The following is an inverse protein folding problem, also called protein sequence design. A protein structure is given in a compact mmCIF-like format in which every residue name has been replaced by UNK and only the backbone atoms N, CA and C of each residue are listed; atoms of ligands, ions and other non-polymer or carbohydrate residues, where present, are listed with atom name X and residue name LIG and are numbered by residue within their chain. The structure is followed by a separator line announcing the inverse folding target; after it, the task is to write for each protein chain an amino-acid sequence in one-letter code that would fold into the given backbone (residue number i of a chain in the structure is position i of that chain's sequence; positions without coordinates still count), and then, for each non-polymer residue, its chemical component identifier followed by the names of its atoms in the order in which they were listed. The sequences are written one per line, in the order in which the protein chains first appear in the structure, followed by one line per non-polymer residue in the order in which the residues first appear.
data_IF_118340787824
#
_entry.id   IF_118340787824
#
_cell.length_a   1.000
_cell.length_b   1.000
_cell.length_c   1.000
_cell.angle_alpha   90.00
_cell.angle_beta   90.00
_cell.angle_gamma   90.00
#
_symmetry.space_group_name_H-M   'P 1'
#
loop_
_entity.id
_entity.type
_entity.pdbx_description
1 polymer ?
#
# COMPACT_ATOMS: atom_id res chain seq x y z
N UNK A 1 114.97 51.17 8.40
CA UNK A 1 115.08 50.29 9.12
C UNK A 1 114.13 49.03 9.15
N UNK A 2 114.64 48.02 9.40
CA UNK A 2 113.85 46.86 10.24
C UNK A 2 112.34 46.62 10.12
N UNK A 3 111.38 45.81 10.23
CA UNK A 3 111.83 44.36 10.02
C UNK A 3 110.43 43.32 9.26
N UNK A 4 109.97 42.28 8.38
CA UNK A 4 110.17 41.48 8.94
C UNK A 4 108.76 40.40 9.59
N UNK A 5 108.31 39.84 8.58
CA UNK A 5 107.76 38.57 9.11
C UNK A 5 105.87 38.89 8.86
N UNK A 6 105.28 37.67 8.32
CA UNK A 6 104.46 36.62 8.84
C UNK A 6 103.06 35.78 7.87
N UNK A 7 103.36 35.45 7.16
CA UNK A 7 102.37 34.34 6.78
C UNK A 7 100.85 34.20 7.62
N UNK A 8 99.57 34.15 7.04
CA UNK A 8 98.84 32.53 6.56
C UNK A 8 97.54 32.87 6.27
N UNK A 9 97.21 32.25 4.68
CA UNK A 9 96.42 32.67 4.36
C UNK A 9 95.50 30.86 4.50
N UNK A 10 94.59 31.44 5.12
CA UNK A 10 93.16 30.33 5.90
C UNK A 10 92.06 30.67 5.00
N UNK A 11 92.00 29.22 4.23
CA UNK A 11 90.74 28.99 3.69
C UNK A 11 89.42 28.49 4.31
N UNK A 12 88.40 29.87 4.73
CA UNK A 12 87.23 29.11 5.00
C UNK A 12 86.49 28.43 4.24
N UNK A 13 86.41 27.08 4.28
CA UNK A 13 85.21 26.48 3.28
C UNK A 13 84.05 26.47 4.80
N UNK A 14 83.02 27.54 4.36
CA UNK A 14 81.98 27.41 5.41
C UNK A 14 81.10 26.11 4.65
N UNK A 15 81.08 25.61 5.68
CA UNK A 15 80.25 23.96 5.79
C UNK A 15 78.78 24.74 5.74
N UNK A 16 77.62 25.16 4.88
CA UNK A 16 76.44 24.72 4.58
C UNK A 16 75.92 23.60 5.60
N UNK A 17 75.54 23.87 7.05
CA UNK A 17 75.23 23.00 7.57
C UNK A 17 73.78 22.59 6.55
N UNK A 18 73.24 21.72 6.33
CA UNK A 18 71.74 21.56 6.22
C UNK A 18 71.65 21.04 7.44
N UNK A 19 70.30 22.02 8.01
CA UNK A 19 70.04 21.42 8.95
C UNK A 19 69.09 20.17 8.40
N UNK A 20 68.74 19.28 9.21
CA UNK A 20 68.15 18.35 8.77
C UNK A 20 66.94 19.21 9.60
N UNK A 21 65.87 19.13 8.57
CA UNK A 21 64.68 19.56 9.31
C UNK A 21 63.78 18.43 9.85
N UNK A 22 64.28 18.36 11.29
CA UNK A 22 63.52 17.56 12.66
C UNK A 22 62.05 17.49 12.42
N UNK A 23 61.48 16.94 11.50
CA UNK A 23 59.93 16.83 11.54
C UNK A 23 59.27 16.65 12.82
N UNK A 24 58.14 17.36 13.33
CA UNK A 24 58.05 17.65 14.67
C UNK A 24 57.38 16.23 15.60
N UNK A 25 57.46 16.04 16.43
CA UNK A 25 57.49 14.84 17.50
C UNK A 25 56.10 14.46 16.98
N UNK A 26 55.95 13.07 16.74
CA UNK A 26 54.55 12.73 16.41
C UNK A 26 53.51 12.20 17.79
N UNK A 27 52.65 13.20 17.76
CA UNK A 27 51.22 12.95 19.15
C UNK A 27 51.00 11.65 19.43
N UNK A 28 51.27 11.48 20.78
CA UNK A 28 51.42 9.84 21.17
C UNK A 28 49.63 10.30 22.11
N UNK A 29 49.38 8.91 22.53
CA UNK A 29 48.01 8.23 23.48
C UNK A 29 46.80 8.78 22.59
N UNK A 30 46.94 8.44 21.49
CA UNK A 30 45.91 9.32 20.88
C UNK A 30 44.59 8.10 21.42
N UNK A 31 43.45 8.76 22.07
CA UNK A 31 42.57 7.61 22.35
C UNK A 31 40.99 7.94 21.80
N UNK A 32 39.64 7.55 21.81
CA UNK A 32 38.80 8.02 21.22
C UNK A 32 37.67 7.90 22.59
N UNK A 33 36.52 8.87 22.64
CA UNK A 33 35.25 7.94 23.94
C UNK A 33 34.29 9.06 23.52
N UNK A 34 33.36 9.10 24.32
CA UNK A 34 32.34 9.35 24.27
C UNK A 34 32.34 10.71 24.78
N UNK A 35 31.65 11.61 24.18
CA UNK A 35 32.02 13.65 24.90
C UNK A 35 30.48 13.50 25.16
N UNK A 36 30.68 13.61 26.57
CA UNK A 36 29.29 13.01 27.74
C UNK A 36 28.18 12.44 27.43
N UNK A 37 27.11 12.47 28.47
CA UNK A 37 26.28 11.39 28.50
C UNK A 37 25.48 11.35 27.37
N UNK A 38 25.08 12.61 26.40
CA UNK A 38 24.26 12.74 25.24
C UNK A 38 24.95 11.76 24.19
N UNK A 39 26.33 11.38 24.12
CA UNK A 39 27.10 10.81 23.17
C UNK A 39 26.47 11.33 21.52
N UNK A 40 26.26 12.76 21.80
CA UNK A 40 26.76 13.36 20.57
C UNK A 40 27.67 13.78 19.75
N UNK A 41 29.09 13.51 20.22
CA UNK A 41 30.27 13.59 19.89
C UNK A 41 30.89 12.99 20.43
N UNK A 42 32.04 12.51 19.47
CA UNK A 42 33.06 11.46 19.72
C UNK A 42 34.27 12.63 20.27
N UNK A 43 34.89 12.27 22.15
CA UNK A 43 36.04 13.01 22.24
C UNK A 43 37.48 11.89 21.91
N UNK A 44 38.11 13.19 20.75
CA UNK A 44 39.41 12.32 20.19
C UNK A 44 40.64 13.24 21.60
N UNK A 45 41.30 12.53 22.14
CA UNK A 45 42.96 13.02 23.20
C UNK A 45 43.89 12.43 22.77
N UNK A 46 45.04 13.09 22.79
CA UNK A 46 46.51 13.08 22.69
C UNK A 46 47.51 13.50 23.41
N UNK A 47 48.82 13.32 23.69
CA UNK A 47 49.60 13.94 24.07
C UNK A 47 50.55 14.64 22.91
N UNK A 48 51.16 15.62 23.48
CA UNK A 48 51.63 16.57 22.45
C UNK A 48 52.39 17.78 23.52
N UNK A 49 53.19 18.88 22.64
CA UNK A 49 53.98 19.69 23.42
C UNK A 49 53.38 21.06 22.90
N UNK A 50 51.77 20.92 23.33
CA UNK A 50 50.63 21.45 22.78
C UNK A 50 50.72 22.83 21.50
N UNK A 51 51.18 21.77 20.54
CA UNK A 51 51.73 22.44 19.03
C UNK A 51 50.24 22.54 18.42
N UNK A 52 50.50 22.70 16.94
CA UNK A 52 49.54 23.06 16.36
C UNK A 52 49.04 21.81 15.44
N UNK A 53 47.87 21.23 15.92
CA UNK A 53 47.27 19.80 15.39
C UNK A 53 46.46 20.05 14.28
N UNK A 54 46.35 19.16 13.59
CA UNK A 54 45.32 18.68 12.64
C UNK A 54 44.78 17.33 12.99
N UNK A 55 43.13 17.11 13.04
CA UNK A 55 42.87 15.82 13.25
C UNK A 55 41.63 15.69 12.02
N UNK A 56 42.01 14.46 11.73
CA UNK A 56 40.87 13.78 11.01
C UNK A 56 40.91 12.41 10.77
N UNK A 57 39.07 12.28 10.36
CA UNK A 57 38.85 10.80 9.94
C UNK A 57 39.44 10.20 9.04
N UNK A 58 39.94 8.93 9.29
CA UNK A 58 40.37 8.05 8.02
C UNK A 58 39.35 6.90 8.51
N UNK A 59 38.56 6.84 7.34
CA UNK A 59 37.59 5.29 7.03
C UNK A 59 38.38 4.16 6.55
N UNK A 60 38.67 2.85 7.55
CA UNK A 60 39.48 2.10 7.09
C UNK A 60 39.86 2.08 6.03
N UNK A 61 38.48 1.59 5.04
CA UNK A 61 38.73 1.42 3.01
C UNK A 61 38.64 2.69 1.98
N UNK A 62 38.79 3.96 2.82
CA UNK A 62 38.87 5.07 2.34
C UNK A 62 40.17 6.28 2.65
N UNK A 63 40.90 6.41 1.51
CA UNK A 63 42.06 6.98 1.83
C UNK A 63 42.04 8.62 1.70
N UNK A 64 40.68 8.94 1.36
CA UNK A 64 40.56 10.75 1.99
C UNK A 64 39.84 10.87 3.28
N UNK A 65 40.36 11.75 3.64
CA UNK A 65 39.42 11.91 5.01
C UNK A 65 38.42 12.38 4.86
N UNK A 66 37.28 12.47 5.18
CA UNK A 66 36.06 12.74 5.43
C UNK A 66 35.66 14.10 6.15
N UNK A 67 36.88 14.37 7.11
CA UNK A 67 36.11 15.51 7.95
C UNK A 67 37.91 15.70 8.24
N UNK A 68 38.35 16.94 8.20
CA UNK A 68 39.52 17.78 8.85
C UNK A 68 38.88 19.33 10.00
N UNK A 69 40.04 19.24 10.53
CA UNK A 69 39.70 20.14 11.89
C UNK A 69 41.61 21.03 12.41
N UNK A 70 41.66 21.57 12.43
CA UNK A 70 43.00 22.05 12.96
C UNK A 70 42.77 22.90 14.02
N UNK A 71 43.68 22.89 14.84
CA UNK A 71 44.12 23.72 16.46
C UNK A 71 44.81 24.05 16.33
N UNK A 72 44.97 25.86 16.86
CA UNK A 72 46.16 26.19 17.36
C UNK A 72 47.14 25.60 18.41
N UNK A 73 48.03 26.04 18.39
CA UNK A 73 49.56 26.09 19.30
C UNK A 73 48.97 26.55 20.51
N UNK A 74 48.94 26.13 22.17
CA UNK A 74 48.09 25.97 22.72
C UNK A 74 46.84 25.90 23.17
N UNK A 75 46.42 25.17 22.43
CA UNK A 75 45.02 24.91 22.80
C UNK A 75 44.58 23.80 23.02
N UNK A 76 43.51 23.23 23.78
CA UNK A 76 43.46 21.69 24.63
C UNK A 76 43.90 20.63 23.68
N UNK A 77 44.32 19.47 23.69
CA UNK A 77 45.26 18.61 23.30
C UNK A 77 43.87 17.57 23.52
N UNK A 78 42.68 18.10 23.07
CA UNK A 78 41.40 17.41 22.73
C UNK A 78 40.31 18.53 21.84
N UNK A 79 39.55 17.38 21.27
CA UNK A 79 38.26 18.26 20.43
C UNK A 79 37.34 16.83 20.47
N UNK A 80 35.96 17.25 20.35
CA UNK A 80 34.55 17.06 20.29
C UNK A 80 34.38 16.99 18.82
N UNK A 81 34.41 15.48 18.12
CA UNK A 81 34.04 15.69 16.71
C UNK A 81 32.76 14.90 16.66
N UNK A 82 31.63 16.16 15.81
CA UNK A 82 30.12 15.57 16.68
C UNK A 82 29.95 14.26 15.31
N UNK A 83 28.92 13.24 15.83
CA UNK A 83 28.97 12.01 15.06
C UNK A 83 28.22 12.24 13.84
N UNK A 84 27.51 13.03 13.81
CA UNK A 84 27.60 13.37 12.47
C UNK A 84 28.70 13.69 11.28
N UNK A 85 29.65 13.85 11.88
CA UNK A 85 30.92 13.67 10.85
C UNK A 85 31.57 12.33 10.34
N UNK A 86 30.59 11.28 11.35
CA UNK A 86 31.08 10.02 10.72
C UNK A 86 29.98 9.63 10.18
N UNK A 87 30.35 9.24 9.03
CA UNK A 87 28.62 7.98 8.20
C UNK A 87 28.95 6.59 8.56
N UNK A 88 27.69 6.47 9.20
CA UNK A 88 26.67 5.54 9.74
C UNK A 88 27.44 4.15 8.99
N UNK A 89 27.21 2.92 9.96
CA UNK A 89 27.60 1.35 9.26
C UNK A 89 29.23 1.46 8.97
N UNK A 90 30.11 2.45 9.42
CA UNK A 90 31.50 2.12 8.84
C UNK A 90 32.38 1.81 9.94
N UNK A 91 34.09 2.00 9.68
CA UNK A 91 34.89 1.36 10.71
C UNK A 91 35.81 2.56 10.47
N UNK A 92 36.47 3.40 11.29
CA UNK A 92 36.99 4.83 11.50
C UNK A 92 38.18 4.63 12.59
N UNK A 93 39.42 5.40 12.07
CA UNK A 93 40.25 5.45 13.21
C UNK A 93 40.44 7.00 12.68
N UNK A 94 40.36 7.75 14.12
CA UNK A 94 40.79 9.36 14.22
C UNK A 94 42.38 9.31 14.32
N UNK A 95 42.76 9.97 13.47
CA UNK A 95 44.29 10.46 12.89
C UNK A 95 44.76 12.59 13.45
N UNK A 96 45.60 12.01 14.32
CA UNK A 96 46.64 13.39 14.98
C UNK A 96 47.69 13.97 14.39
N UNK A 97 48.30 14.52 13.76
CA UNK A 97 49.36 15.26 13.34
C UNK A 97 49.48 16.61 13.70
N UNK A 98 50.80 17.06 14.17
CA UNK A 98 51.00 18.81 13.74
C UNK A 98 51.06 19.43 12.74
N UNK A 99 50.99 20.22 12.51
CA UNK A 99 50.58 20.83 11.31
C UNK A 99 49.05 22.19 11.44
N UNK A 100 49.67 23.17 10.38
CA UNK A 100 48.68 24.13 10.60
C UNK A 100 47.53 24.28 8.48
N UNK A 101 47.22 24.75 8.58
CA UNK A 101 46.03 25.19 7.10
C UNK A 101 46.89 25.51 5.97
N UNK A 102 47.90 26.35 6.66
CA UNK A 102 48.84 26.74 5.65
C UNK A 102 50.19 25.95 5.45
N UNK A 103 50.50 25.67 6.76
CA UNK A 103 52.09 24.88 6.70
C UNK A 103 52.17 23.59 6.46
N UNK A 104 50.97 22.76 6.19
CA UNK A 104 50.78 21.17 5.74
C UNK A 104 51.09 20.87 7.42
N UNK A 105 51.53 19.71 7.09
CA UNK A 105 51.50 18.22 7.76
C UNK A 105 52.87 18.37 7.85
N UNK A 106 53.69 18.45 9.31
CA UNK A 106 54.81 18.15 9.52
C UNK A 106 55.68 17.15 10.56
N UNK A 107 54.69 16.71 11.05
CA UNK A 107 54.56 15.23 11.81
C UNK A 107 54.03 14.07 11.07
N UNK A 108 54.41 12.64 12.07
CA UNK A 108 53.67 11.71 11.24
C UNK A 108 52.25 11.78 11.89
N UNK A 109 51.50 10.98 11.31
CA UNK A 109 50.24 10.70 11.72
C UNK A 109 49.98 9.49 13.23
N UNK A 110 49.81 10.22 14.27
CA UNK A 110 49.17 9.21 15.28
C UNK A 110 48.04 8.78 15.20
N UNK A 111 47.31 7.59 15.33
CA UNK A 111 46.04 6.95 15.39
C UNK A 111 45.76 6.43 16.71
N UNK A 112 44.31 6.61 16.66
CA UNK A 112 43.58 5.79 17.72
C UNK A 112 43.46 4.68 17.46
N UNK A 113 42.68 3.10 18.39
CA UNK A 113 42.31 2.42 17.78
C UNK A 113 41.22 2.35 16.62
N UNK A 114 41.01 1.16 16.24
CA UNK A 114 39.53 1.51 15.42
C UNK A 114 38.44 1.10 15.86
N UNK A 115 37.75 2.05 16.04
CA UNK A 115 36.30 1.36 16.39
C UNK A 115 34.91 2.16 15.30
N UNK A 116 34.12 1.52 15.40
CA UNK A 116 32.74 1.26 14.23
C UNK A 116 31.93 2.35 14.45
N UNK A 117 30.52 2.37 13.31
CA UNK A 117 29.52 3.61 13.95
C UNK A 117 28.36 2.56 13.99
N UNK A 118 27.98 1.43 14.97
CA UNK A 118 26.77 1.20 14.17
C UNK A 118 25.57 1.95 14.19
N UNK A 119 25.06 1.81 12.65
CA UNK A 119 23.79 3.06 12.65
C UNK A 119 23.14 2.56 12.93
N UNK A 120 21.79 3.45 12.77
CA UNK A 120 20.50 3.11 13.10
C UNK A 120 19.84 1.76 12.08
N UNK A 121 19.68 0.78 13.07
CA UNK A 121 19.15 -0.49 11.99
C UNK A 121 17.56 -0.16 11.36
N UNK A 122 17.83 -0.20 9.97
CA UNK A 122 16.56 0.23 9.25
C UNK A 122 15.11 -0.83 9.85
N UNK A 123 14.10 -0.55 10.45
CA UNK A 123 13.14 -1.29 10.45
C UNK A 123 12.17 -2.20 8.99
N UNK A 124 11.97 -3.14 8.84
CA UNK A 124 11.18 -3.82 8.08
C UNK A 124 9.74 -4.09 8.24
N UNK A 125 8.68 -4.62 7.04
CA UNK A 125 7.35 -5.24 7.69
C UNK A 125 6.59 -4.02 8.07
N UNK A 126 6.91 -2.85 7.80
CA UNK A 126 5.87 -1.67 8.84
C UNK A 126 4.68 -2.08 7.67
N UNK A 127 3.15 -2.32 9.22
CA UNK A 127 1.97 -2.91 8.85
C UNK A 127 0.80 -1.71 9.90
N UNK A 128 -0.33 -1.33 9.47
CA UNK A 128 -1.05 -1.21 10.32
C UNK A 128 -2.58 -2.04 9.90
N UNK A 129 -2.84 -1.81 11.54
CA UNK A 129 -4.27 -2.72 11.52
C UNK A 129 -5.47 -1.84 12.37
N UNK A 130 -6.26 -1.86 12.41
CA UNK A 130 -7.34 -1.17 12.79
C UNK A 130 -7.41 -1.78 14.14
N UNK A 131 -7.94 -0.93 15.56
CA UNK A 131 -8.29 -1.11 16.40
C UNK A 131 -8.76 -0.27 17.70
N UNK A 132 -10.05 -0.83 17.41
CA UNK A 132 -11.13 0.41 18.12
C UNK A 132 -11.02 1.58 17.47
N UNK A 133 -11.21 2.66 17.90
CA UNK A 133 -10.74 3.93 17.33
C UNK A 133 -9.67 5.02 16.74
N UNK A 134 -8.69 3.39 16.61
CA UNK A 134 -7.47 3.82 15.98
C UNK A 134 -6.70 2.68 14.85
N UNK A 135 -5.12 3.32 15.22
CA UNK A 135 -4.41 1.81 14.24
C UNK A 135 -3.25 1.55 15.35
N UNK A 136 -3.27 0.19 15.26
CA UNK A 136 -2.42 -0.71 15.76
C UNK A 136 -1.02 -0.36 14.75
N UNK A 137 -0.47 0.63 14.47
CA UNK A 137 0.86 0.25 13.74
C UNK A 137 1.71 -1.12 14.04
N UNK A 138 2.52 -1.62 13.46
CA UNK A 138 3.68 -2.48 14.08
C UNK A 138 4.56 -2.66 12.87
N UNK A 139 6.11 -2.76 13.18
CA UNK A 139 6.80 -3.24 12.13
C UNK A 139 8.06 -4.23 13.03
N UNK A 140 9.11 -5.17 12.08
CA UNK A 140 10.26 -5.91 12.09
C UNK A 140 11.86 -5.29 12.48
N UNK A 141 12.26 -5.73 12.98
CA UNK A 141 13.80 -5.17 13.22
C UNK A 141 14.57 -5.82 12.86
N UNK A 142 14.95 -6.19 11.82
CA UNK A 142 16.57 -7.43 11.37
C UNK A 142 17.45 -7.53 12.30
N UNK A 143 17.89 -8.37 12.98
CA UNK A 143 18.95 -8.70 13.24
C UNK A 143 20.07 -7.41 12.98
N UNK A 144 21.42 -7.16 14.18
CA UNK A 144 22.15 -6.06 14.15
C UNK A 144 23.11 -6.68 12.80
N UNK A 145 23.77 -5.32 12.24
CA UNK A 145 24.45 -5.87 11.78
C UNK A 145 25.71 -6.77 12.16
N UNK A 146 26.80 -7.58 12.08
CA UNK A 146 28.22 -7.95 12.56
C UNK A 146 29.06 -6.57 13.24
N UNK A 147 29.02 -6.52 14.00
CA UNK A 147 30.35 -5.77 14.71
C UNK A 147 31.71 -6.66 14.51
N UNK A 148 32.55 -5.42 13.94
CA UNK A 148 33.85 -5.87 13.64
C UNK A 148 34.99 -5.28 14.70
N UNK A 149 34.72 -4.47 15.38
CA UNK A 149 35.39 -4.59 16.37
C UNK A 149 34.67 -4.21 17.87
N UNK A 150 34.39 -5.28 18.34
CA UNK A 150 33.73 -5.82 19.80
C UNK A 150 34.68 -4.88 20.77
N UNK A 151 34.04 -4.67 21.58
CA UNK A 151 34.22 -4.23 22.44
C UNK A 151 35.42 -2.85 22.31
N UNK A 152 34.58 -2.06 21.51
CA UNK A 152 35.84 -0.73 21.24
C UNK A 152 35.39 0.51 21.90
N UNK A 153 36.24 1.39 22.12
CA UNK A 153 35.97 2.82 23.45
C UNK A 153 34.27 3.18 23.08
N UNK A 154 34.09 3.07 22.10
CA UNK A 154 32.44 3.67 21.51
C UNK A 154 31.02 2.68 21.40
N UNK A 155 31.56 1.48 22.13
CA UNK A 155 30.16 0.75 21.69
C UNK A 155 29.57 1.05 23.35
N UNK A 156 28.02 0.65 23.21
CA UNK A 156 27.15 0.87 23.70
C UNK A 156 26.62 -0.35 24.29
N UNK A 157 26.88 -0.51 25.66
CA UNK A 157 25.84 -2.00 26.33
C UNK A 157 24.59 -1.68 26.40
N UNK A 158 23.96 -0.62 25.85
CA UNK A 158 22.16 -0.80 26.03
C UNK A 158 22.03 -0.22 24.54
N UNK A 159 20.40 -0.97 24.42
CA UNK A 159 19.62 -0.35 22.83
C UNK A 159 19.45 1.22 23.07
N UNK A 160 20.59 1.88 22.74
CA UNK A 160 20.00 3.23 22.47
C UNK A 160 18.92 3.11 20.63
N UNK A 161 18.46 2.18 20.13
CA UNK A 161 17.97 2.70 18.88
C UNK A 161 16.52 2.86 19.76
N UNK A 162 16.15 4.05 19.06
CA UNK A 162 14.58 4.59 19.15
C UNK A 162 13.88 4.83 18.21
N UNK A 163 12.32 4.42 17.79
CA UNK A 163 11.59 4.05 16.85
C UNK A 163 10.72 6.06 16.72
N UNK A 164 10.99 6.85 15.86
CA UNK A 164 10.01 8.03 15.98
C UNK A 164 8.73 8.14 15.25
N UNK A 165 7.93 7.72 15.54
CA UNK A 165 6.71 7.37 14.63
C UNK A 165 6.32 9.39 14.10
N UNK A 166 6.54 9.19 13.13
CA UNK A 166 6.23 10.25 12.43
C UNK A 166 4.83 10.28 11.15
N UNK A 167 4.04 11.68 11.17
CA UNK A 167 2.70 11.46 10.62
C UNK A 167 2.52 12.59 9.76
N UNK A 168 1.63 12.48 8.61
CA UNK A 168 1.07 13.75 8.05
C UNK A 168 -0.15 12.97 7.45
N UNK A 169 -1.14 14.23 7.17
CA UNK A 169 -2.14 14.04 6.42
C UNK A 169 -2.48 15.02 5.07
N UNK A 170 -3.18 15.28 4.30
CA UNK A 170 -3.08 15.77 3.27
C UNK A 170 -3.26 17.30 3.90
N UNK A 171 -2.48 18.28 3.23
CA UNK A 171 -1.84 19.88 3.65
C UNK A 171 -1.17 19.64 4.96
N UNK A 172 -0.56 18.98 5.26
CA UNK A 172 0.32 18.81 6.33
C UNK A 172 1.74 18.30 5.86
N UNK A 173 2.96 18.89 6.81
CA UNK A 173 4.12 18.32 6.86
C UNK A 173 4.11 16.99 8.06
N UNK A 174 5.34 16.14 7.39
CA UNK A 174 5.26 15.08 8.15
C UNK A 174 6.15 15.26 9.44
N UNK A 175 5.06 15.38 10.62
CA UNK A 175 5.59 15.76 12.03
C UNK A 175 5.71 14.77 12.71
N UNK A 176 6.46 14.96 13.88
CA UNK A 176 6.65 14.03 15.09
C UNK A 176 5.60 13.64 15.76
N UNK A 177 4.71 12.60 15.67
CA UNK A 177 3.83 12.51 16.61
C UNK A 177 3.47 11.85 18.34
N UNK A 178 4.96 11.60 18.77
CA UNK A 178 5.26 11.26 20.19
C UNK A 178 6.84 11.18 19.84
N UNK A 179 7.32 10.71 21.75
CA UNK A 179 8.39 10.95 21.73
C UNK A 179 8.74 9.48 21.42
N UNK A 180 10.24 8.56 20.71
CA UNK A 180 10.84 8.03 20.52
C UNK A 180 10.47 6.58 21.59
N UNK A 181 9.89 5.68 21.30
CA UNK A 181 10.12 4.42 21.65
C UNK A 181 11.17 3.56 21.36
N UNK A 182 11.31 2.24 22.30
CA UNK A 182 11.78 1.03 21.95
C UNK A 182 11.20 -0.12 21.91
N UNK A 183 9.29 0.04 21.51
CA UNK A 183 9.09 -1.09 21.07
C UNK A 183 8.92 -0.80 19.29
N UNK A 184 8.14 -2.28 19.32
CA UNK A 184 8.33 -2.14 17.85
C UNK A 184 6.55 -2.09 17.34
N UNK A 185 5.38 -2.21 18.35
CA UNK A 185 4.72 -0.93 17.96
C UNK A 185 4.09 0.29 18.87
N UNK A 186 2.99 0.75 17.63
CA UNK A 186 2.56 1.84 18.18
C UNK A 186 0.83 2.03 17.69
N UNK A 187 0.05 2.11 18.94
CA UNK A 187 -1.37 2.32 19.12
C UNK A 187 -1.61 4.34 18.84
N UNK A 188 -1.64 4.39 17.61
CA UNK A 188 -2.45 6.17 17.42
C UNK A 188 -3.83 5.96 17.47
N UNK A 189 -4.61 6.30 18.08
CA UNK A 189 -6.32 6.43 18.78
C UNK A 189 -6.27 7.71 17.29
N UNK A 190 -7.67 7.69 17.32
CA UNK A 190 -8.17 8.36 16.40
C UNK A 190 -7.57 8.60 15.02
N UNK A 191 -6.96 7.85 14.54
CA UNK A 191 -6.30 7.38 13.42
C UNK A 191 -7.27 7.79 11.82
N UNK A 192 -7.35 8.24 11.17
CA UNK A 192 -8.32 8.04 10.06
C UNK A 192 -7.96 8.03 8.60
N UNK A 193 -7.75 7.16 7.50
CA UNK A 193 -7.25 7.71 6.11
C UNK A 193 -8.08 9.30 5.68
N UNK A 194 -7.33 9.46 4.78
CA UNK A 194 -5.90 9.03 4.53
C UNK A 194 -4.83 10.03 5.04
N UNK A 195 -3.67 9.12 5.33
CA UNK A 195 -2.60 9.65 5.84
C UNK A 195 -1.67 9.01 5.78
N UNK A 196 -0.11 9.35 5.61
CA UNK A 196 1.21 8.57 5.58
C UNK A 196 1.97 8.44 7.35
N UNK A 197 1.66 7.01 7.34
CA UNK A 197 2.84 7.06 8.74
C UNK A 197 4.24 6.42 8.39
N UNK A 198 4.86 7.47 9.00
CA UNK A 198 6.32 6.99 8.62
C UNK A 198 7.47 6.44 9.94
N UNK A 199 8.43 5.60 10.08
CA UNK A 199 8.50 5.48 11.27
C UNK A 199 10.48 6.25 11.07
N UNK A 200 11.06 7.17 11.64
CA UNK A 200 12.02 7.37 12.12
C UNK A 200 13.05 6.83 12.88
N UNK A 201 13.91 6.34 12.51
CA UNK A 201 15.07 5.66 13.70
C UNK A 201 16.35 6.26 13.91
N UNK A 202 16.88 6.14 15.42
CA UNK A 202 17.25 7.22 15.76
C UNK A 202 18.27 6.18 16.95
N UNK A 203 20.14 6.77 16.75
CA UNK A 203 20.20 6.50 17.75
C UNK A 203 21.71 7.04 17.57
N UNK A 204 22.57 6.94 18.68
CA UNK A 204 23.91 7.87 18.78
C UNK A 204 24.85 8.23 17.25
N UNK A 205 24.90 7.44 16.29
CA UNK A 205 25.16 7.91 15.02
C UNK A 205 24.12 8.37 13.85
N UNK A 206 23.35 8.56 14.26
CA UNK A 206 22.35 9.55 13.69
C UNK A 206 21.15 8.97 13.33
N UNK A 207 20.22 9.60 11.97
CA UNK A 207 18.68 9.20 12.26
C UNK A 207 18.55 8.65 10.64
N UNK A 208 17.86 8.00 10.35
CA UNK A 208 17.28 7.05 9.54
C UNK A 208 15.67 7.01 8.88
N UNK A 209 15.32 7.05 7.57
CA UNK A 209 14.17 7.05 7.16
C UNK A 209 13.92 5.53 7.64
N UNK A 210 13.05 4.72 7.92
CA UNK A 210 12.37 3.57 8.67
C UNK A 210 11.08 3.21 7.60
N UNK A 211 10.51 1.85 8.29
CA UNK A 211 9.31 1.57 7.78
C UNK A 211 8.03 2.95 7.23
N UNK A 212 7.29 2.52 6.63
CA UNK A 212 6.34 3.65 6.21
C UNK A 212 4.96 2.50 5.92
N UNK A 213 3.88 3.46 5.75
CA UNK A 213 2.64 2.63 6.43
C UNK A 213 1.73 3.81 5.90
N UNK A 214 1.27 3.56 4.28
CA UNK A 214 0.14 4.68 4.12
C UNK A 214 -1.35 4.19 4.55
N UNK A 215 -2.07 4.94 4.71
CA UNK A 215 -3.85 4.83 4.75
C UNK A 215 -4.46 5.63 3.93
N UNK A 216 -4.83 4.85 3.13
CA UNK A 216 -5.90 4.92 2.27
C UNK A 216 -7.58 4.73 2.34
N UNK A 217 -8.31 6.09 1.38
CA UNK A 217 -9.08 5.69 1.60
C UNK A 217 -9.62 5.51 0.19
N UNK A 218 -11.22 4.64 0.38
CA UNK A 218 -11.63 4.67 -1.47
C UNK A 218 -12.48 5.12 -1.48
N UNK A 219 -13.09 5.03 -3.02
CA UNK A 219 -14.38 5.62 -3.66
C UNK A 219 -14.81 4.30 -4.38
N UNK A 220 -15.92 3.98 -4.67
CA UNK A 220 -16.52 2.69 -5.32
C UNK A 220 -17.98 3.27 -5.81
N UNK A 221 -17.90 3.07 -7.23
CA UNK A 221 -19.46 3.01 -8.30
C UNK A 221 -19.71 1.79 -8.44
N UNK A 222 -20.91 2.03 -8.41
CA UNK A 222 -21.33 0.20 -8.89
C UNK A 222 -22.47 0.50 -9.80
N UNK A 223 -22.72 0.11 -11.39
CA UNK A 223 -23.42 -0.09 -12.42
C UNK A 223 -24.26 -1.27 -11.67
N UNK A 224 -25.24 -1.45 -11.60
CA UNK A 224 -26.54 -2.26 -10.95
C UNK A 224 -27.66 -2.47 -12.03
N UNK A 225 -27.95 -4.11 -12.57
CA UNK A 225 -28.85 -3.50 -13.20
C UNK A 225 -30.42 -3.22 -12.57
N UNK A 226 -31.32 -2.13 -13.16
CA UNK A 226 -32.63 -2.44 -12.85
C UNK A 226 -33.56 -3.76 -12.93
N UNK A 227 -33.25 -4.04 -13.47
CA UNK A 227 -33.83 -5.14 -14.26
C UNK A 227 -33.31 -6.46 -14.55
N UNK A 228 -33.57 -7.86 -13.82
CA UNK A 228 -32.65 -9.22 -14.53
C UNK A 228 -34.05 -10.32 -14.59
N UNK A 229 -33.19 -10.99 -15.91
CA UNK A 229 -34.35 -12.52 -15.34
C UNK A 229 -33.80 -13.73 -14.99
N UNK A 230 -34.87 -14.34 -13.91
CA UNK A 230 -34.68 -15.03 -12.67
C UNK A 230 -33.38 -15.60 -13.31
N UNK A 231 -32.60 -16.14 -12.53
CA UNK A 231 -31.82 -17.35 -12.75
C UNK A 231 -30.67 -17.21 -13.55
N UNK A 232 -30.87 -15.83 -14.68
CA UNK A 232 -29.63 -15.70 -15.76
C UNK A 232 -28.34 -15.00 -14.79
N UNK A 233 -27.57 -14.88 -15.06
CA UNK A 233 -26.04 -13.91 -14.61
C UNK A 233 -26.41 -12.16 -15.46
N UNK A 234 -26.55 -11.47 -13.74
CA UNK A 234 -26.49 -10.52 -13.96
C UNK A 234 -25.27 -9.84 -13.95
N UNK A 235 -24.53 -8.89 -14.90
CA UNK A 235 -23.03 -8.05 -14.91
C UNK A 235 -22.98 -7.45 -13.36
N UNK A 236 -22.35 -7.06 -12.78
CA UNK A 236 -22.21 -5.64 -11.75
C UNK A 236 -20.74 -5.26 -12.01
N UNK A 237 -20.91 -3.87 -12.76
CA UNK A 237 -19.47 -3.41 -12.71
C UNK A 237 -19.74 -1.87 -12.18
N UNK A 238 -18.48 -1.19 -12.08
CA UNK A 238 -18.26 -0.20 -11.51
C UNK A 238 -16.42 0.08 -11.68
N UNK A 239 -15.84 1.39 -10.55
CA UNK A 239 -14.98 1.48 -10.73
C UNK A 239 -14.61 2.24 -9.15
N UNK A 240 -13.41 1.67 -8.77
CA UNK A 240 -13.35 1.78 -7.56
C UNK A 240 -11.78 2.93 -7.58
N UNK A 241 -11.46 4.19 -6.72
CA UNK A 241 -10.75 5.05 -6.58
C UNK A 241 -10.06 5.10 -5.50
N UNK A 242 -9.20 5.16 -5.00
CA UNK A 242 -8.16 4.58 -4.11
C UNK A 242 -7.54 6.77 -3.87
N UNK A 243 -7.22 6.87 -2.79
CA UNK A 243 -6.88 8.10 -2.46
C UNK A 243 -5.46 8.00 -1.61
N UNK A 244 -4.72 8.38 -1.81
CA UNK A 244 -3.24 8.33 -1.10
C UNK A 244 -2.81 9.91 -0.92
N UNK A 245 -1.87 9.41 0.25
CA UNK A 245 -0.99 10.62 0.68
C UNK A 245 0.64 10.67 -0.13
N UNK A 246 0.74 11.64 -0.74
CA UNK A 246 2.27 11.76 -0.91
C UNK A 246 2.92 13.04 -0.84
N UNK A 247 3.82 12.93 0.26
CA UNK A 247 4.59 13.83 0.65
C UNK A 247 6.18 14.19 -0.07
N UNK A 248 6.06 15.39 -0.77
CA UNK A 248 7.39 15.88 -1.04
C UNK A 248 8.31 15.88 -0.51
N UNK A 249 9.67 15.71 -0.57
CA UNK A 249 10.88 16.51 0.63
C UNK A 249 10.31 18.37 0.51
N UNK A 250 10.83 18.68 2.12
CA UNK A 250 10.26 19.86 1.86
C UNK A 250 8.64 20.59 1.82
N UNK A 251 7.92 20.28 1.18
CA UNK A 251 6.67 20.77 1.44
C UNK A 251 5.84 19.86 1.88
N UNK A 252 4.35 20.64 2.20
CA UNK A 252 3.02 19.65 2.36
C UNK A 252 2.99 18.26 1.51
N UNK A 253 2.45 17.69 1.96
CA UNK A 253 1.63 16.39 1.69
C UNK A 253 0.99 16.94 0.53
N UNK A 254 0.42 16.08 -0.42
CA UNK A 254 -0.77 16.14 -1.20
C UNK A 254 -1.28 15.23 -1.52
N UNK A 255 -2.66 15.00 -1.87
CA UNK A 255 -3.57 14.06 -2.06
C UNK A 255 -3.30 13.75 -3.84
N UNK A 256 -2.69 12.51 -3.98
CA UNK A 256 -3.33 11.43 -5.07
C UNK A 256 -4.60 10.53 -5.03
N UNK A 257 -5.18 10.77 -6.29
CA UNK A 257 -5.99 9.33 -6.90
C UNK A 257 -5.09 8.45 -7.54
N UNK A 258 -5.45 7.31 -7.32
CA UNK A 258 -4.84 5.98 -7.75
C UNK A 258 -5.93 5.26 -8.28
N UNK A 259 -5.90 4.39 -9.10
CA UNK A 259 -6.75 3.54 -9.64
C UNK A 259 -6.03 2.04 -9.90
N UNK A 260 -5.74 1.20 -8.88
CA UNK A 260 -4.47 0.40 -8.79
C UNK A 260 -5.81 -0.46 -9.45
N UNK A 261 -4.98 -1.83 -9.64
CA UNK A 261 -5.77 -3.37 -10.09
C UNK A 261 -5.33 -3.82 -8.60
N UNK A 262 -6.25 -4.99 -8.37
CA UNK A 262 -5.78 -6.38 -7.63
C UNK A 262 -6.59 -6.07 -6.22
N UNK A 263 -7.34 -4.16 -6.21
CA UNK A 263 -8.08 -4.18 -5.52
C UNK A 263 -9.32 -4.86 -5.03
N UNK A 264 -10.16 -5.90 -3.44
CA UNK A 264 -10.74 -6.83 -3.86
C UNK A 264 -12.17 -6.16 -3.43
N UNK A 265 -13.04 -6.37 -4.27
CA UNK A 265 -14.21 -5.72 -4.23
C UNK A 265 -15.61 -7.17 -3.63
N UNK A 266 -16.56 -6.37 -2.95
CA UNK A 266 -17.34 -7.86 -2.14
C UNK A 266 -19.03 -7.20 -2.71
N UNK A 267 -19.70 -7.90 -3.65
CA UNK A 267 -21.30 -7.69 -3.90
C UNK A 267 -21.89 -8.07 -2.60
N UNK A 268 -22.89 -7.27 -2.34
CA UNK A 268 -23.73 -7.16 -1.19
C UNK A 268 -25.14 -7.50 -1.49
N UNK A 269 -25.89 -8.16 -0.91
CA UNK A 269 -27.01 -8.41 -1.46
C UNK A 269 -28.09 -8.44 0.31
N UNK A 270 -29.40 -8.08 -0.01
CA UNK A 270 -30.08 -8.77 1.52
C UNK A 270 -31.15 -9.72 1.02
N UNK A 271 -31.14 -11.25 1.60
CA UNK A 271 -31.94 -12.24 1.13
C UNK A 271 -33.07 -11.86 1.23
N UNK A 272 -33.86 -11.10 2.17
CA UNK A 272 -35.05 -10.60 2.86
C UNK A 272 -34.94 -9.11 2.95
N UNK A 273 -36.22 -8.34 2.64
CA UNK A 273 -36.31 -7.50 3.41
C UNK A 273 -35.71 -6.94 4.56
N UNK A 274 -35.08 -5.85 4.98
CA UNK A 274 -34.60 -6.14 5.89
C UNK A 274 -33.17 -6.31 6.87
N UNK A 275 -33.16 -7.78 6.44
CA UNK A 275 -32.07 -8.28 6.61
C UNK A 275 -30.59 -7.86 6.66
N UNK A 276 -29.77 -8.10 7.66
CA UNK A 276 -28.35 -8.37 7.11
C UNK A 276 -27.64 -8.19 6.00
N UNK A 277 -26.33 -7.45 5.06
CA UNK A 277 -26.49 -7.19 3.90
C UNK A 277 -25.66 -8.90 3.64
N UNK A 278 -25.16 -9.48 2.95
CA UNK A 278 -24.48 -10.83 3.10
C UNK A 278 -23.81 -10.81 1.45
N UNK A 279 -22.46 -11.56 1.65
CA UNK A 279 -22.43 -11.29 0.11
C UNK A 279 -22.98 -12.52 -0.75
N UNK A 280 -22.73 -12.26 -2.27
CA UNK A 280 -23.44 -12.43 -3.47
C UNK A 280 -22.38 -12.78 -4.52
N UNK A 281 -21.42 -11.88 -4.32
CA UNK A 281 -20.04 -12.02 -5.14
C UNK A 281 -18.95 -11.65 -4.78
N UNK A 282 -17.94 -11.88 -5.16
CA UNK A 282 -16.38 -11.53 -4.97
C UNK A 282 -15.61 -10.88 -6.38
N UNK A 283 -14.82 -10.09 -6.24
CA UNK A 283 -14.34 -9.89 -7.68
C UNK A 283 -13.08 -9.12 -7.19
N UNK A 284 -11.85 -8.45 -8.17
CA UNK A 284 -10.69 -7.79 -8.01
C UNK A 284 -11.09 -6.31 -9.22
N UNK A 285 -10.13 -5.46 -8.70
CA UNK A 285 -10.29 -4.35 -9.75
C UNK A 285 -9.36 -5.17 -10.84
N UNK A 286 -9.63 -4.66 -11.63
CA UNK A 286 -8.51 -4.60 -12.86
C UNK A 286 -7.71 -3.14 -13.14
N UNK A 287 -6.81 -3.01 -14.53
CA UNK A 287 -5.86 -1.90 -14.57
C UNK A 287 -7.24 -0.56 -14.76
N UNK A 288 -6.86 0.48 -14.20
CA UNK A 288 -7.87 1.62 -14.21
C UNK A 288 -8.79 1.76 -12.84
N UNK A 289 -8.73 0.76 -12.66
CA UNK A 289 -9.69 0.27 -11.28
C UNK A 289 -11.26 -0.10 -11.05
N UNK A 290 -11.20 -0.48 -12.64
CA UNK A 290 -12.62 -0.93 -12.95
C UNK A 290 -12.58 -2.10 -12.25
N UNK A 291 -14.33 -2.93 -12.14
CA UNK A 291 -14.30 -4.37 -11.71
C UNK A 291 -15.86 -4.62 -12.48
N UNK A 292 -15.80 -6.18 -12.68
CA UNK A 292 -16.78 -6.81 -12.97
C UNK A 292 -17.32 -7.57 -12.09
N UNK A 293 -19.04 -8.49 -11.44
CA UNK A 293 -19.22 -9.33 -10.96
C UNK A 293 -20.13 -9.69 -11.40
N UNK A 294 -20.15 -11.06 -11.78
CA UNK A 294 -21.16 -11.53 -11.94
C UNK A 294 -21.96 -12.61 -11.40
N UNK A 295 -23.38 -12.27 -10.82
CA UNK A 295 -23.98 -12.76 -10.13
C UNK A 295 -25.18 -13.68 -10.39
N UNK A 296 -25.70 -14.72 -10.18
CA UNK A 296 -26.64 -15.39 -10.29
C UNK A 296 -28.14 -14.57 -9.99
N UNK A 297 -28.95 -14.27 -11.08
CA UNK A 297 -30.27 -13.02 -10.37
C UNK A 297 -30.59 -14.26 -9.39
N UNK A 298 -31.69 -13.98 -8.87
CA UNK A 298 -33.07 -14.59 -8.13
C UNK A 298 -33.71 -13.85 -8.09
N UNK A 299 -34.40 -13.89 -6.67
CA UNK A 299 -35.89 -12.78 -6.48
C UNK A 299 -35.69 -11.51 -6.44
N UNK A 300 -36.36 -10.39 -6.47
CA UNK A 300 -36.04 -9.10 -6.69
C UNK A 300 -35.56 -8.60 -5.07
N UNK A 301 -34.05 -8.32 -4.97
CA UNK A 301 -33.37 -8.12 -4.14
C UNK A 301 -32.82 -6.29 -4.47
N UNK A 302 -32.27 -5.54 -3.50
CA UNK A 302 -31.13 -4.81 -3.40
C UNK A 302 -29.73 -5.41 -3.23
N UNK A 303 -29.01 -4.86 -4.24
CA UNK A 303 -27.09 -5.21 -4.32
C UNK A 303 -26.35 -3.98 -4.03
N UNK A 304 -25.17 -3.80 -3.06
CA UNK A 304 -24.45 -3.10 -3.51
C UNK A 304 -23.36 -3.62 -3.17
N UNK A 305 -22.11 -2.77 -3.92
CA UNK A 305 -20.98 -3.31 -3.91
C UNK A 305 -19.75 -2.67 -2.95
N UNK A 306 -19.12 -3.45 -1.77
CA UNK A 306 -18.19 -2.77 -0.87
C UNK A 306 -16.67 -2.60 -1.40
N UNK A 307 -15.75 -2.23 -0.60
CA UNK A 307 -14.44 -2.53 -0.71
C UNK A 307 -14.72 -2.75 0.81
N UNK A 308 -14.04 -3.93 1.53
CA UNK A 308 -13.81 -4.35 2.77
C UNK A 308 -12.40 -3.54 3.05
N UNK A 309 -12.10 -3.54 4.16
CA UNK A 309 -10.80 -2.66 5.14
C UNK A 309 -9.75 -4.16 4.94
N UNK A 310 -8.49 -3.93 4.39
CA UNK A 310 -7.51 -4.59 3.76
C UNK A 310 -6.30 -4.00 4.46
N UNK A 311 -6.06 -4.60 4.81
CA UNK A 311 -4.06 -4.23 5.26
C UNK A 311 -3.20 -5.78 5.13
N UNK A 312 -1.90 -4.77 4.50
CA UNK A 312 -0.86 -5.70 3.66
C UNK A 312 0.57 -4.82 4.66
N UNK A 313 1.57 -5.07 4.26
CA UNK A 313 2.70 -4.53 4.74
C UNK A 313 2.91 -3.09 3.71
N UNK A 314 3.04 -2.02 4.53
CA UNK A 314 3.07 -0.27 3.78
C UNK A 314 1.71 0.13 2.91
N UNK A 315 0.68 -0.90 3.46
CA UNK A 315 -0.52 0.16 3.62
C UNK A 315 -1.57 -0.35 3.99
N UNK A 316 -2.43 0.64 4.32
CA UNK A 316 -4.37 0.12 4.99
C UNK A 316 -5.20 0.90 4.03
N UNK A 317 -6.22 0.22 4.12
CA UNK A 317 -7.60 0.84 2.89
C UNK A 317 -8.65 0.76 3.62
N UNK A 318 -9.26 1.91 4.08
CA UNK A 318 -10.54 2.06 4.75
C UNK A 318 -11.97 1.60 3.63
N UNK A 319 -12.88 1.36 4.45
CA UNK A 319 -14.08 0.57 4.02
C UNK A 319 -14.67 1.48 3.25
N UNK A 320 -15.29 1.31 1.87
CA UNK A 320 -16.41 2.03 1.32
C UNK A 320 -17.82 1.27 0.68
N UNK A 321 -18.54 2.13 0.27
CA UNK A 321 -19.41 1.05 0.14
C UNK A 321 -20.50 2.37 -1.10
N UNK A 322 -20.56 1.11 -2.17
CA UNK A 322 -21.41 1.97 -3.48
C UNK A 322 -22.76 2.33 -3.04
N UNK A 323 -23.75 3.28 -3.26
CA UNK A 323 -25.16 3.34 -3.34
C UNK A 323 -25.91 2.17 -3.71
N UNK A 324 -26.94 1.71 -2.56
CA UNK A 324 -27.80 0.08 -2.78
C UNK A 324 -28.77 0.63 -4.07
N UNK A 325 -28.60 -0.56 -4.66
CA UNK A 325 -29.95 -0.55 -5.90
C UNK A 325 -30.72 -1.41 -6.04
N UNK A 326 -31.76 -1.60 -6.41
CA UNK A 326 -32.91 -2.71 -6.49
C UNK A 326 -32.69 -3.29 -7.96
N UNK A 327 -32.80 -4.10 -7.83
CA UNK A 327 -32.62 -5.28 -9.11
C UNK A 327 -34.08 -5.90 -9.05
N UNK A 328 -34.88 -5.84 -10.22
CA UNK A 328 -36.28 -6.79 -10.12
C UNK A 328 -35.83 -7.58 -10.95
N UNK A 329 -36.54 -8.64 -10.40
CA UNK A 329 -36.46 -10.03 -11.01
C UNK A 329 -37.43 -10.34 -11.58
N UNK A 330 -37.48 -10.57 -13.40
CA UNK A 330 -38.43 -10.88 -14.01
C UNK A 330 -38.18 -12.45 -14.11
N UNK A 331 -39.58 -12.80 -14.36
CA UNK A 331 -40.04 -14.70 -14.63
C UNK A 331 -39.33 -14.82 -15.93
N UNK A 332 -38.21 -15.86 -16.01
CA UNK A 332 -37.75 -16.36 -17.23
C UNK A 332 -38.66 -17.40 -18.01
N UNK A 333 -38.90 -17.29 -18.92
CA UNK A 333 -39.73 -18.25 -19.44
C UNK A 333 -38.75 -19.77 -20.29
N UNK A 334 -38.40 -20.68 -19.66
CA UNK A 334 -37.58 -21.26 -19.89
C UNK A 334 -38.06 -21.93 -21.56
N UNK A 335 -39.16 -21.81 -21.65
CA UNK A 335 -39.39 -22.82 -22.66
C UNK A 335 -40.73 -22.62 -22.96
N UNK A 336 -40.94 -22.53 -24.31
CA UNK A 336 -42.52 -22.07 -25.39
C UNK A 336 -42.95 -23.00 -26.20
N UNK A 337 -43.70 -23.62 -26.44
CA UNK A 337 -43.91 -23.93 -27.84
C UNK A 337 -45.45 -25.17 -27.98
N UNK A 338 -45.39 -25.76 -29.36
CA UNK A 338 -46.38 -26.72 -29.40
C UNK A 338 -45.87 -28.15 -29.43
N UNK A 339 -46.49 -28.83 -28.61
CA UNK A 339 -46.00 -30.28 -28.46
C UNK A 339 -45.94 -30.85 -30.02
N UNK A 340 -45.08 -31.37 -30.25
CA UNK A 340 -45.47 -32.33 -31.29
C UNK A 340 -44.97 -31.46 -32.88
N UNK A 341 -44.63 -30.37 -32.69
CA UNK A 341 -44.23 -29.29 -33.49
C UNK A 341 -45.38 -28.28 -33.92
N UNK A 342 -44.94 -27.67 -34.77
CA UNK A 342 -45.95 -25.90 -35.05
C UNK A 342 -47.28 -26.37 -36.38
N UNK A 343 -46.80 -27.54 -36.97
CA UNK A 343 -47.77 -27.79 -38.24
C UNK A 343 -48.51 -28.80 -37.44
N UNK A 344 -49.78 -28.56 -37.75
CA UNK A 344 -51.00 -29.72 -37.61
C UNK A 344 -51.82 -29.71 -38.59
N UNK A 345 -52.82 -30.63 -38.72
CA UNK A 345 -53.68 -30.85 -39.15
C UNK A 345 -55.07 -30.59 -38.61
N UNK A 346 -56.17 -30.08 -39.54
CA UNK A 346 -57.59 -29.99 -39.20
C UNK A 346 -57.65 -31.48 -38.74
N UNK A 347 -59.03 -31.25 -37.15
CA UNK A 347 -59.67 -32.31 -36.82
C UNK A 347 -58.09 -33.03 -35.53
N UNK A 348 -57.32 -32.13 -35.61
CA UNK A 348 -56.22 -33.25 -34.59
C UNK A 348 -56.13 -31.70 -33.19
N UNK A 349 -55.73 -32.50 -31.99
CA UNK A 349 -55.58 -31.99 -31.06
C UNK A 349 -53.79 -31.25 -31.41
N UNK A 350 -54.06 -29.69 -30.58
CA UNK A 350 -52.69 -29.24 -30.54
C UNK A 350 -52.64 -28.39 -28.74
N UNK A 351 -51.58 -28.99 -28.73
CA UNK A 351 -51.18 -29.05 -26.94
C UNK A 351 -50.09 -27.99 -26.88
N UNK A 352 -50.70 -26.81 -26.45
CA UNK A 352 -49.61 -25.24 -26.76
C UNK A 352 -49.01 -25.14 -25.05
N UNK A 353 -47.88 -25.30 -24.90
CA UNK A 353 -47.32 -25.46 -23.67
C UNK A 353 -46.28 -24.29 -23.11
N UNK A 354 -45.91 -23.75 -21.54
CA UNK A 354 -44.64 -22.88 -21.06
C UNK A 354 -44.20 -22.88 -20.31
N UNK A 355 -42.78 -23.39 -20.17
CA UNK A 355 -42.48 -23.64 -18.81
C UNK A 355 -41.56 -22.45 -18.64
N UNK A 356 -41.71 -21.95 -16.90
CA UNK A 356 -41.08 -21.07 -16.52
C UNK A 356 -40.19 -20.92 -15.32
N UNK A 357 -38.99 -20.20 -15.19
CA UNK A 357 -38.37 -19.95 -14.15
C UNK A 357 -38.74 -19.01 -13.30
N UNK A 358 -39.31 -18.97 -11.50
CA UNK A 358 -38.52 -20.41 -11.14
C UNK A 358 -39.70 -21.67 -11.07
N UNK A 359 -38.99 -22.76 -11.29
CA UNK A 359 -39.87 -24.30 -11.22
C UNK A 359 -40.85 -24.39 -9.86
N UNK A 360 -40.71 -23.20 -8.71
CA UNK A 360 -41.68 -23.06 -7.59
C UNK A 360 -42.66 -22.06 -8.07
N UNK A 361 -42.98 -21.78 -9.53
CA UNK A 361 -44.20 -20.63 -9.40
C UNK A 361 -45.50 -21.54 -9.74
N UNK A 362 -46.50 -20.92 -8.99
CA UNK A 362 -47.53 -21.56 -9.08
C UNK A 362 -48.72 -20.33 -9.17
N UNK A 363 -49.48 -19.96 -10.39
CA UNK A 363 -50.07 -18.99 -10.53
C UNK A 363 -51.09 -19.36 -11.66
N UNK A 364 -51.96 -18.51 -12.10
CA UNK A 364 -53.09 -18.69 -13.41
C UNK A 364 -52.04 -17.88 -14.47
N UNK A 365 -52.35 -18.62 -15.43
CA UNK A 365 -51.78 -17.28 -16.55
C UNK A 365 -52.59 -16.69 -18.17
N UNK A 366 -52.58 -16.28 -18.61
CA UNK A 366 -53.83 -16.53 -19.59
C UNK A 366 -52.78 -16.56 -20.90
N UNK A 367 -53.45 -17.56 -21.55
CA UNK A 367 -53.05 -17.96 -23.30
C UNK A 367 -54.21 -16.83 -23.87
N UNK A 368 -53.40 -16.19 -24.70
CA UNK A 368 -53.45 -14.84 -25.73
C UNK A 368 -53.63 -15.31 -27.45
N UNK A 369 -54.24 -15.25 -28.01
CA UNK A 369 -54.01 -15.72 -29.43
C UNK A 369 -53.78 -14.00 -30.24
N UNK A 370 -53.02 -13.73 -31.41
CA UNK A 370 -53.28 -13.05 -32.30
C UNK A 370 -54.01 -12.89 -33.08
N UNK A 371 -55.24 -11.68 -32.98
CA UNK A 371 -56.18 -11.92 -33.75
C UNK A 371 -55.65 -11.08 -35.26
N UNK A 372 -55.66 -11.52 -36.59
CA UNK A 372 -54.96 -10.39 -37.71
C UNK A 372 -55.52 -9.43 -38.17
N UNK A 373 -57.57 -9.47 -37.86
CA UNK A 373 -58.62 -8.69 -38.64
C UNK A 373 -58.66 -7.63 -37.44
N UNK A 374 -58.06 -8.08 -36.41
CA UNK A 374 -58.06 -6.93 -34.96
C UNK A 374 -56.96 -6.23 -35.32
N UNK A 375 -55.81 -7.04 -35.38
CA UNK A 375 -54.31 -6.59 -34.78
C UNK A 375 -53.36 -6.12 -33.32
N UNK A 376 -54.58 -7.36 -32.80
CA UNK A 376 -54.65 -7.23 -31.12
C UNK A 376 -54.32 -8.73 -30.59
N UNK A 377 -53.95 -8.78 -29.44
CA UNK A 377 -54.29 -10.00 -28.50
C UNK A 377 -55.77 -10.17 -28.28
N UNK A 378 -55.99 -11.34 -28.27
CA UNK A 378 -57.55 -11.71 -27.41
C UNK A 378 -57.53 -12.97 -26.83
N UNK A 379 -58.06 -12.93 -26.17
CA UNK A 379 -57.64 -13.67 -25.03
C UNK A 379 -58.58 -15.15 -25.11
N UNK A 380 -57.63 -16.24 -24.94
CA UNK A 380 -58.26 -17.57 -25.33
C UNK A 380 -58.86 -18.29 -24.28
N UNK A 381 -57.91 -18.39 -23.56
CA UNK A 381 -58.19 -19.14 -21.72
C UNK A 381 -57.48 -18.85 -20.84
N UNK A 382 -57.65 -19.09 -19.97
CA UNK A 382 -56.94 -18.88 -18.23
C UNK A 382 -56.08 -20.88 -18.05
N UNK A 383 -55.29 -20.56 -17.80
CA UNK A 383 -54.66 -22.03 -17.56
C UNK A 383 -53.65 -21.83 -16.54
N UNK A 384 -53.95 -22.60 -15.67
CA UNK A 384 -53.32 -22.82 -13.89
C UNK A 384 -51.80 -23.53 -14.55
N UNK A 385 -50.62 -22.87 -14.44
CA UNK A 385 -49.13 -23.50 -14.07
C UNK A 385 -49.11 -23.63 -12.61
N UNK A 386 -48.68 -24.68 -12.55
CA UNK A 386 -48.61 -25.62 -11.50
C UNK A 386 -47.03 -25.74 -11.54
N UNK A 387 -45.77 -25.53 -10.94
CA UNK A 387 -44.76 -25.62 -11.01
C UNK A 387 -43.84 -25.49 -11.80
N UNK A 388 -44.05 -23.80 -12.34
CA UNK A 388 -43.34 -23.03 -13.14
C UNK A 388 -44.06 -23.62 -14.52
N UNK A 389 -44.89 -24.83 -14.94
CA UNK A 389 -45.15 -25.32 -15.88
C UNK A 389 -46.75 -25.39 -16.41
N UNK A 390 -47.28 -24.84 -17.90
CA UNK A 390 -48.55 -24.94 -17.65
C UNK A 390 -49.03 -25.63 -19.56
N UNK A 391 -49.76 -26.41 -19.64
CA UNK A 391 -50.41 -27.01 -20.86
C UNK A 391 -51.87 -26.72 -21.46
N UNK A 392 -52.22 -26.12 -22.20
CA UNK A 392 -53.56 -26.66 -22.65
C UNK A 392 -53.55 -26.93 -24.23
N UNK A 393 -54.70 -28.10 -24.35
CA UNK A 393 -55.23 -28.52 -25.55
C UNK A 393 -56.06 -28.32 -25.54
N UNK A 394 -56.38 -28.29 -27.34
CA UNK A 394 -57.51 -27.33 -27.64
C UNK A 394 -57.52 -28.13 -29.34
N UNK A 395 -58.88 -28.86 -29.54
CA UNK A 395 -58.93 -29.18 -31.18
C UNK A 395 -58.99 -28.10 -32.42
N UNK A 396 -58.46 -28.56 -33.12
CA UNK A 396 -57.99 -27.87 -34.61
C UNK A 396 -59.21 -27.83 -35.06
N UNK A 397 -60.34 -26.12 -35.56
CA UNK A 397 -61.38 -27.06 -36.64
C UNK A 397 -60.99 -25.94 -37.96
N UNK A 398 -60.00 -25.05 -37.79
CA UNK A 398 -60.60 -24.46 -39.40
C UNK A 398 -58.44 -24.21 -39.68
N UNK A 399 -58.37 -25.02 -41.33
CA UNK A 399 -56.99 -24.07 -41.25
C UNK A 399 -56.63 -22.78 -41.45
N UNK A 400 -55.43 -22.57 -40.99
CA UNK A 400 -54.51 -21.55 -41.20
C UNK A 400 -53.68 -20.87 -40.21
N UNK A 401 -52.77 -19.90 -40.34
CA UNK A 401 -52.10 -19.60 -39.65
C UNK A 401 -52.42 -19.08 -38.28
N UNK A 402 -51.81 -19.36 -36.70
CA UNK A 402 -52.27 -18.72 -35.65
C UNK A 402 -51.01 -18.50 -34.75
N UNK A 403 -50.90 -17.41 -34.34
CA UNK A 403 -49.98 -16.83 -33.02
C UNK A 403 -50.70 -16.87 -32.02
N UNK A 404 -50.17 -17.57 -31.38
CA UNK A 404 -50.31 -17.62 -29.63
C UNK A 404 -48.81 -17.14 -28.75
N UNK A 405 -49.63 -16.70 -27.28
CA UNK A 405 -48.40 -16.23 -26.48
C UNK A 405 -48.85 -17.19 -25.02
N UNK A 406 -48.43 -17.22 -24.12
CA UNK A 406 -48.75 -16.69 -22.83
C UNK A 406 -48.29 -15.31 -22.30
N UNK A 407 -49.14 -14.92 -21.53
CA UNK A 407 -48.76 -13.60 -20.46
C UNK A 407 -49.06 -14.20 -18.97
N UNK A 408 -47.90 -14.15 -18.17
CA UNK A 408 -47.43 -14.94 -17.10
C UNK A 408 -47.76 -13.70 -16.16
N UNK A 409 -48.05 -13.58 -15.31
CA UNK A 409 -48.33 -12.48 -14.52
C UNK A 409 -47.33 -11.86 -13.50
N UNK A 410 -47.21 -11.45 -12.30
CA UNK A 410 -46.24 -11.00 -11.73
C UNK A 410 -46.18 -12.32 -10.17
N UNK A 411 -45.26 -12.93 -9.78
CA UNK A 411 -45.77 -13.77 -8.52
C UNK A 411 -44.42 -13.02 -7.15
N UNK A 412 -44.77 -13.72 -6.00
CA UNK A 412 -43.91 -14.10 -5.12
C UNK A 412 -43.31 -15.26 -4.97
N UNK A 413 -41.80 -14.83 -4.50
CA UNK A 413 -40.80 -15.90 -4.37
C UNK A 413 -40.44 -15.19 -3.38
N UNK A 414 -40.10 -16.46 -2.14
CA UNK A 414 -39.72 -15.69 -0.26
C UNK A 414 -39.64 -14.45 -0.38
N UNK A 415 -41.09 -14.33 -0.43
CA UNK A 415 -41.75 -12.48 0.41
C UNK A 415 -41.17 -11.73 -0.45
N UNK A 416 -40.48 -11.79 -2.18
CA UNK A 416 -39.78 -10.99 -2.77
C UNK A 416 -40.73 -10.78 -4.21
N UNK A 417 -41.45 -9.59 -4.53
CA UNK A 417 -42.17 -9.60 -6.11
C UNK A 417 -41.13 -10.49 -7.26
N UNK A 418 -41.43 -11.14 -8.11
CA UNK A 418 -41.30 -11.23 -9.20
C UNK A 418 -41.62 -10.88 -10.22
N UNK A 419 -41.63 -10.20 -11.62
CA UNK A 419 -41.94 -9.37 -12.24
C UNK A 419 -42.51 -10.26 -13.34
N UNK A 420 -43.66 -10.00 -13.36
CA UNK A 420 -44.76 -11.04 -14.94
C UNK A 420 -43.78 -10.18 -16.00
N UNK A 421 -44.09 -11.67 -17.06
CA UNK A 421 -43.97 -11.42 -18.51
C UNK A 421 -44.63 -11.88 -19.57
N UNK A 422 -44.17 -12.15 -20.86
CA UNK A 422 -44.97 -12.84 -21.45
C UNK A 422 -43.70 -13.75 -22.42
N UNK A 423 -44.46 -14.26 -22.97
CA UNK A 423 -43.70 -15.72 -24.64
C UNK A 423 -42.90 -14.76 -25.33
N UNK A 424 -42.25 -15.14 -25.91
CA UNK A 424 -42.35 -15.15 -27.46
C UNK A 424 -43.22 -15.68 -28.41
N UNK A 425 -43.53 -15.64 -29.51
CA UNK A 425 -44.57 -16.01 -30.41
C UNK A 425 -44.15 -17.56 -30.70
N UNK A 426 -45.86 -18.09 -29.82
CA UNK A 426 -45.70 -19.33 -30.43
C UNK A 426 -46.44 -19.23 -31.55
N UNK A 427 -45.93 -19.63 -32.98
CA UNK A 427 -46.79 -20.33 -34.18
C UNK A 427 -47.26 -21.53 -34.42
N UNK A 428 -48.43 -21.40 -34.98
CA UNK A 428 -49.71 -22.74 -35.29
C UNK A 428 -49.53 -23.08 -36.72
N UNK A 429 -49.85 -23.59 -37.41
CA UNK A 429 -49.69 -24.19 -38.78
C UNK A 429 -51.01 -24.92 -39.11
N UNK A 430 -52.45 -24.70 -39.36
CA UNK A 430 -53.04 -25.75 -39.49
C UNK A 430 -53.27 -25.91 -40.81
N UNK A 431 -53.13 -27.39 -41.35
CA UNK A 431 -53.34 -27.64 -42.86
C UNK A 431 -54.64 -28.57 -42.77
#
# INVERSE_FOLDING_TARGET
MRRVLAAALAMVVGAATLTACASDPTPTDVTVGWSGDGRTAVEVTWKDDNAPNRITIEGVLSTSPSYVKYLSAGEPNSWAIPTSAFPADGNYKVAVAIGTSQGGVTSKLARSDVFDTDGPVRPINAAASPRGNGVLMTWSVPPAPQDFTPNDPLDVKDRTQRYVPVLAKPGQRLEVIGAGTTSTQQLIKSLRPPYVFQLRVQNEWGARAGGQVLGLTTSVTAAIPSKARFSLRAKIRGRVVVQQVVCPPESACTQQRATPAGVPVVLLTQPTPGARWTPAGRGKTTAGGHYEISVVTGPTRPYKVIVPVSSRVGSITDTSSSKASLTRSVVRVALAGIAGGQNKKVGSAATIYTWVLPATMNSNVVLQMWNQKLHRWVFVRVTPMRAGKTQFTFPLKKPGAYVYRYLIPNSVMAGRQLAGTVTGHIPLYVR
#
